data_IF_648756737354
#
_entry.id   IF_648756737354
#
_cell.length_a   1.000
_cell.length_b   1.000
_cell.length_c   1.000
_cell.angle_alpha   90.00
_cell.angle_beta   90.00
_cell.angle_gamma   90.00
#
_symmetry.space_group_name_H-M   'P 1'
#
loop_
_entity.id
_entity.type
_entity.pdbx_description
1 polymer ?
#
# COMPACT_ATOMS: atom_id res chain seq x y z
N UNK A 1 14.01 -37.08 -13.76
CA UNK A 1 14.94 -35.58 -14.32
C UNK A 1 13.76 -34.54 -14.54
N UNK A 2 13.44 -33.59 -13.46
CA UNK A 2 12.32 -32.64 -13.58
C UNK A 2 13.14 -31.45 -13.97
N UNK A 3 12.80 -31.27 -15.28
CA UNK A 3 12.50 -30.30 -16.91
C UNK A 3 12.20 -28.97 -15.99
N UNK A 4 12.83 -28.30 -15.85
CA UNK A 4 12.54 -26.98 -15.18
C UNK A 4 12.44 -26.48 -16.60
N UNK A 5 11.03 -26.10 -16.65
CA UNK A 5 10.23 -25.16 -17.90
C UNK A 5 10.93 -24.12 -18.26
N UNK A 6 12.12 -24.13 -19.05
CA UNK A 6 12.85 -22.78 -19.86
C UNK A 6 11.91 -21.55 -19.81
N UNK A 7 12.08 -20.10 -19.10
CA UNK A 7 11.02 -19.15 -19.40
C UNK A 7 11.09 -18.91 -21.03
N UNK A 8 9.60 -18.93 -21.17
CA UNK A 8 9.59 -18.13 -22.58
C UNK A 8 9.99 -16.81 -22.78
N UNK A 9 9.93 -16.55 -23.91
CA UNK A 9 11.00 -14.91 -24.02
C UNK A 9 10.19 -14.22 -22.99
N UNK A 10 10.83 -13.29 -22.20
CA UNK A 10 10.33 -12.18 -21.59
C UNK A 10 9.83 -11.64 -22.41
N UNK A 11 8.55 -11.18 -22.15
CA UNK A 11 8.10 -10.01 -22.88
C UNK A 11 8.18 -8.69 -22.57
N UNK A 12 9.31 -7.95 -23.53
CA UNK A 12 9.31 -6.73 -23.48
C UNK A 12 8.89 -5.67 -22.47
N UNK A 13 9.29 -4.98 -21.46
CA UNK A 13 8.20 -3.88 -20.80
C UNK A 13 8.64 -2.40 -21.39
N UNK A 14 7.61 -2.16 -21.84
CA UNK A 14 7.62 -0.20 -22.42
C UNK A 14 8.17 0.77 -21.22
N UNK A 15 8.46 1.41 -21.15
CA UNK A 15 8.91 2.17 -19.95
C UNK A 15 8.28 3.73 -20.83
N UNK A 16 6.89 4.24 -20.50
CA UNK A 16 6.64 5.35 -20.69
C UNK A 16 6.50 6.62 -19.64
N UNK A 17 6.26 8.17 -20.41
CA UNK A 17 6.86 8.11 -21.58
C UNK A 17 8.20 7.94 -22.34
N UNK A 18 9.11 7.71 -23.01
CA UNK A 18 10.92 7.37 -23.35
C UNK A 18 11.53 8.12 -21.96
N UNK A 19 11.96 7.14 -21.76
CA UNK A 19 12.99 7.72 -20.55
C UNK A 19 14.61 7.78 -21.11
N UNK A 20 14.92 9.02 -20.90
CA UNK A 20 16.82 9.21 -21.15
C UNK A 20 17.53 8.54 -19.79
N UNK A 21 18.05 7.75 -19.70
CA UNK A 21 18.64 7.02 -18.82
C UNK A 21 20.32 7.01 -19.04
N UNK A 22 21.21 6.70 -18.03
CA UNK A 22 22.65 6.25 -18.02
C UNK A 22 22.16 4.74 -18.48
N UNK A 23 23.75 4.06 -19.17
CA UNK A 23 23.57 3.00 -18.84
C UNK A 23 23.63 1.72 -18.26
N UNK A 24 24.41 2.01 -16.60
CA UNK A 24 24.38 1.10 -15.57
C UNK A 24 22.89 1.35 -14.42
N UNK A 25 22.26 1.64 -14.80
CA UNK A 25 21.22 2.38 -14.06
C UNK A 25 20.05 1.55 -15.32
N UNK A 26 19.88 1.02 -16.52
CA UNK A 26 19.38 0.42 -17.48
C UNK A 26 19.62 -0.89 -17.16
N UNK A 27 21.15 -1.47 -16.87
CA UNK A 27 21.31 -2.81 -16.58
C UNK A 27 20.48 -3.20 -15.10
N UNK A 28 20.68 -2.21 -14.41
CA UNK A 28 19.96 -2.71 -12.76
C UNK A 28 18.20 -2.82 -13.02
N UNK A 29 17.85 -1.69 -14.05
CA UNK A 29 16.31 -1.89 -13.89
C UNK A 29 15.74 -3.06 -14.64
N UNK A 30 16.69 -3.37 -16.11
CA UNK A 30 16.32 -5.09 -16.41
C UNK A 30 16.59 -6.37 -15.45
N UNK A 31 17.40 -6.41 -15.12
CA UNK A 31 17.08 -7.22 -14.11
C UNK A 31 16.23 -6.86 -12.85
N UNK A 32 15.77 -6.15 -12.33
CA UNK A 32 14.94 -5.82 -11.36
C UNK A 32 13.08 -5.82 -12.53
N UNK A 33 13.13 -5.81 -13.22
CA UNK A 33 11.95 -6.04 -14.34
C UNK A 33 11.95 -7.55 -14.24
N UNK A 34 13.06 -8.46 -15.30
CA UNK A 34 12.90 -9.92 -15.39
C UNK A 34 12.71 -10.50 -14.23
N UNK A 35 13.44 -10.27 -13.05
CA UNK A 35 13.88 -11.30 -11.89
C UNK A 35 12.84 -10.86 -10.36
N UNK A 36 12.36 -9.83 -11.08
CA UNK A 36 10.86 -8.99 -9.68
C UNK A 36 9.75 -8.67 -10.19
N UNK A 37 10.05 -7.41 -11.25
CA UNK A 37 8.44 -7.10 -11.45
C UNK A 37 7.81 -7.92 -12.05
N UNK A 38 8.33 -8.70 -13.17
CA UNK A 38 7.46 -9.86 -13.50
C UNK A 38 6.80 -11.00 -12.86
N UNK A 39 7.61 -11.70 -12.14
CA UNK A 39 7.26 -12.37 -11.06
C UNK A 39 6.34 -12.11 -9.61
N UNK A 40 6.53 -10.97 -9.79
CA UNK A 40 5.15 -10.33 -9.19
C UNK A 40 4.22 -10.06 -9.32
N UNK A 41 4.27 -10.06 -11.10
CA UNK A 41 3.04 -9.23 -11.50
C UNK A 41 2.33 -10.37 -11.51
N UNK A 42 2.82 -11.64 -12.22
CA UNK A 42 2.33 -12.93 -12.68
C UNK A 42 1.58 -13.63 -11.37
N UNK A 43 2.45 -13.60 -9.72
CA UNK A 43 1.76 -13.66 -8.94
C UNK A 43 0.44 -13.48 -8.01
N UNK A 44 0.51 -11.88 -7.92
CA UNK A 44 -0.42 -11.25 -7.96
C UNK A 44 -1.75 -10.96 -8.70
N UNK A 45 -1.64 -10.99 -9.70
CA UNK A 45 -2.75 -10.74 -10.62
C UNK A 45 -2.89 -11.60 -11.97
N UNK A 46 -1.54 -12.62 -12.24
CA UNK A 46 -1.91 -13.63 -13.26
C UNK A 46 -1.47 -13.37 -14.43
N UNK A 47 -0.99 -12.13 -14.66
CA UNK A 47 -0.38 -11.79 -16.19
C UNK A 47 0.55 -10.36 -15.91
N UNK A 48 1.51 -10.34 -16.75
CA UNK A 48 2.37 -9.84 -16.96
C UNK A 48 2.72 -8.40 -16.72
N UNK A 49 3.67 -7.67 -16.64
CA UNK A 49 3.72 -5.82 -17.03
C UNK A 49 4.26 -6.03 -18.12
N UNK A 50 3.09 -5.25 -19.11
CA UNK A 50 3.74 -4.56 -20.37
C UNK A 50 3.98 -3.37 -20.58
N UNK A 51 3.79 -2.41 -19.23
CA UNK A 51 4.32 -1.22 -19.24
C UNK A 51 4.94 -0.50 -18.07
N UNK A 52 5.65 0.37 -17.65
CA UNK A 52 5.88 1.02 -16.55
C UNK A 52 5.64 2.53 -17.17
N UNK A 53 4.84 3.44 -16.71
CA UNK A 53 4.45 4.73 -16.66
C UNK A 53 5.68 5.40 -15.75
N UNK A 54 6.54 5.96 -16.23
CA UNK A 54 7.03 6.95 -15.62
C UNK A 54 7.00 8.70 -15.78
N UNK A 55 7.32 8.91 -14.11
CA UNK A 55 6.95 10.31 -14.20
C UNK A 55 8.08 11.52 -14.49
N UNK A 56 9.58 11.01 -14.12
CA UNK A 56 10.39 11.63 -14.18
C UNK A 56 11.54 10.05 -14.33
N UNK A 57 12.63 11.20 -15.21
CA UNK A 57 14.17 10.55 -15.72
C UNK A 57 15.01 11.49 -15.79
N UNK A 58 15.75 11.28 -16.92
CA UNK A 58 16.71 13.12 -16.76
C UNK A 58 15.93 13.81 -16.29
N UNK A 59 16.47 14.78 -15.80
CA UNK A 59 16.04 15.97 -14.99
C UNK A 59 17.45 16.88 -14.44
N UNK A 60 17.87 18.00 -14.81
CA UNK A 60 19.08 18.61 -14.64
C UNK A 60 18.42 19.84 -13.13
N UNK A 61 18.58 18.90 -12.23
CA UNK A 61 18.13 19.73 -11.12
C UNK A 61 18.82 19.27 -9.66
N UNK A 62 18.70 19.69 -8.25
CA UNK A 62 19.14 19.76 -7.20
C UNK A 62 17.77 18.24 -6.83
N UNK A 63 18.36 17.98 -5.44
CA UNK A 63 16.98 17.19 -4.85
C UNK A 63 15.96 17.46 -4.45
N UNK A 64 14.98 16.89 -5.24
CA UNK A 64 13.46 17.79 -4.54
C UNK A 64 12.79 18.74 -4.76
N UNK A 65 13.92 19.17 -6.59
CA UNK A 65 13.79 20.16 -7.16
C UNK A 65 14.18 21.26 -6.39
N UNK A 66 15.08 21.36 -5.10
CA UNK A 66 15.83 22.12 -4.35
C UNK A 66 16.98 22.91 -5.02
N UNK A 67 17.13 24.02 -5.49
CA UNK A 67 18.76 24.28 -6.01
C UNK A 67 19.40 24.58 -5.27
N UNK A 68 19.61 24.79 -3.49
CA UNK A 68 20.46 24.63 -2.95
C UNK A 68 20.97 22.82 -2.27
N UNK A 69 20.23 22.17 -2.91
CA UNK A 69 20.12 20.92 -1.88
C UNK A 69 21.64 20.26 -3.41
N UNK A 70 22.12 19.15 -2.96
CA UNK A 70 22.70 17.92 -3.72
C UNK A 70 21.95 18.20 -4.67
N UNK A 71 22.81 17.84 -6.03
CA UNK A 71 22.80 17.07 -7.69
C UNK A 71 21.62 15.87 -7.13
N UNK A 72 20.81 16.03 -7.88
CA UNK A 72 19.85 14.38 -7.81
C UNK A 72 20.50 13.89 -8.84
N UNK A 73 20.27 12.48 -8.64
CA UNK A 73 20.58 11.02 -9.48
C UNK A 73 19.85 11.56 -10.94
N UNK A 74 18.87 12.39 -11.37
CA UNK A 74 18.22 12.15 -12.19
C UNK A 74 18.81 13.21 -13.23
N UNK A 75 20.18 13.86 -12.19
CA UNK A 75 20.34 14.70 -13.06
C UNK A 75 21.68 14.21 -14.22
N UNK A 76 22.32 12.76 -13.76
CA UNK A 76 23.08 12.12 -14.27
C UNK A 76 22.28 11.26 -15.09
N UNK A 77 20.90 11.20 -15.20
CA UNK A 77 20.28 9.93 -16.05
C UNK A 77 20.29 8.73 -15.17
N UNK A 78 20.60 8.68 -13.78
CA UNK A 78 21.41 7.66 -13.25
C UNK A 78 19.72 7.47 -11.70
N UNK A 79 18.91 7.94 -12.24
CA UNK A 79 17.05 7.60 -11.56
C UNK A 79 15.96 7.65 -12.26
N UNK A 80 14.86 6.86 -11.63
CA UNK A 80 13.53 6.89 -12.59
C UNK A 80 12.73 7.10 -11.28
N UNK A 81 11.68 7.84 -11.89
CA UNK A 81 10.29 7.98 -10.84
C UNK A 81 9.07 7.11 -11.50
N UNK A 82 8.81 6.21 -11.04
CA UNK A 82 7.65 5.13 -11.61
C UNK A 82 6.26 5.25 -11.05
N UNK A 83 5.32 5.49 -11.77
CA UNK A 83 4.14 5.71 -10.97
C UNK A 83 3.17 4.96 -11.38
N UNK A 84 3.47 3.86 -12.33
CA UNK A 84 2.23 2.96 -12.40
C UNK A 84 2.91 1.83 -13.60
N UNK A 85 2.20 0.56 -13.23
CA UNK A 85 2.45 -0.27 -14.10
C UNK A 85 0.79 -0.86 -14.84
N UNK A 86 0.88 -1.01 -16.01
CA UNK A 86 0.27 -1.76 -16.50
C UNK A 86 0.60 -2.79 -17.16
N UNK A 87 -0.78 -3.73 -17.25
CA UNK A 87 -0.69 -5.02 -17.14
C UNK A 87 -0.86 -5.42 -18.78
N UNK A 88 -0.58 -6.37 -19.54
CA UNK A 88 -1.01 -6.90 -20.47
C UNK A 88 -2.43 -7.15 -20.92
N UNK A 89 -3.35 -7.34 -19.91
CA UNK A 89 -4.81 -7.49 -20.01
C UNK A 89 -5.17 -6.16 -19.70
N UNK A 90 -4.64 -5.06 -19.81
CA UNK A 90 -4.88 -3.74 -19.65
C UNK A 90 -5.70 -3.14 -18.34
N UNK A 91 -5.68 -4.30 -17.04
CA UNK A 91 -5.31 -3.41 -15.65
C UNK A 91 -4.01 -2.64 -15.22
N UNK A 92 -4.50 -1.42 -14.74
CA UNK A 92 -3.69 -0.28 -14.12
C UNK A 92 -2.86 -0.06 -12.68
N UNK A 93 -2.20 -0.70 -12.44
CA UNK A 93 -1.65 -0.53 -10.59
C UNK A 93 -0.76 1.04 -10.74
N UNK A 94 -1.72 2.23 -10.41
CA UNK A 94 -1.19 3.16 -9.74
C UNK A 94 -0.35 2.97 -8.47
N UNK A 95 0.53 3.72 -8.19
CA UNK A 95 1.60 3.99 -7.34
C UNK A 95 0.79 4.61 -6.02
N UNK A 96 0.49 5.94 -6.59
CA UNK A 96 -0.44 6.74 -5.71
C UNK A 96 -2.09 5.83 -5.05
N UNK A 97 -2.29 5.34 -5.80
CA UNK A 97 -3.65 4.65 -5.34
C UNK A 97 -3.57 3.33 -5.12
N UNK A 98 -2.82 2.46 -5.90
CA UNK A 98 -2.44 1.11 -5.18
C UNK A 98 -1.75 0.78 -3.77
N UNK A 99 -1.22 1.60 -3.34
CA UNK A 99 -0.36 1.79 -1.97
C UNK A 99 -1.09 1.99 -0.38
N UNK A 100 -2.34 2.27 -0.96
CA UNK A 100 -3.29 2.25 -0.05
C UNK A 100 -4.99 1.41 -0.28
N UNK A 101 -4.51 0.76 -1.54
CA UNK A 101 -5.81 0.47 -2.57
C UNK A 101 -6.31 -1.17 -2.21
N UNK A 102 -6.52 -1.84 -3.22
CA UNK A 102 -6.76 -3.21 -2.94
C UNK A 102 -5.92 -4.51 -2.24
N UNK A 103 -5.97 -5.65 -1.65
CA UNK A 103 -5.09 -6.12 -0.70
C UNK A 103 -3.74 -6.69 -1.85
N UNK A 104 -4.47 -6.72 -3.41
CA UNK A 104 -3.20 -7.34 -4.41
C UNK A 104 -2.28 -6.33 -4.33
N UNK A 105 -2.65 -5.42 -4.93
CA UNK A 105 -2.03 -3.89 -5.45
C UNK A 105 -0.88 -3.75 -4.35
N UNK A 106 -1.75 -3.46 -2.83
CA UNK A 106 -0.41 -3.09 -2.34
C UNK A 106 0.45 -4.08 -1.82
N UNK A 107 -0.11 -5.66 -1.63
CA UNK A 107 1.09 -6.77 -1.94
C UNK A 107 1.72 -6.66 -2.96
N UNK A 108 2.00 -6.37 -4.54
CA UNK A 108 2.42 -6.37 -5.57
C UNK A 108 2.91 -4.99 -5.54
N UNK A 109 3.00 -3.65 -4.74
CA UNK A 109 3.99 -3.00 -4.91
C UNK A 109 4.81 -2.78 -3.55
N UNK A 110 4.59 -3.42 -2.64
CA UNK A 110 5.55 -4.14 -1.72
C UNK A 110 6.41 -4.89 -2.38
N UNK A 111 5.85 -6.14 -2.86
CA UNK A 111 7.78 -6.53 -3.00
C UNK A 111 8.23 -6.15 -4.41
N UNK A 112 7.80 -5.23 -5.00
CA UNK A 112 8.55 -4.37 -6.29
C UNK A 112 9.23 -2.89 -5.53
N UNK A 113 8.57 -2.90 -4.40
CA UNK A 113 9.65 -2.08 -3.34
C UNK A 113 10.46 -2.73 -2.79
N UNK A 114 10.47 -3.83 -2.03
CA UNK A 114 11.11 -4.37 -1.47
C UNK A 114 12.46 -5.25 -2.38
N UNK A 115 12.06 -5.90 -3.35
CA UNK A 115 13.57 -6.44 -4.61
C UNK A 115 13.99 -4.87 -5.18
N UNK A 116 13.51 -3.79 -5.13
CA UNK A 116 14.16 -2.88 -5.32
C UNK A 116 15.30 -2.22 -4.78
N UNK A 117 14.82 -2.34 -3.23
CA UNK A 117 15.58 -2.05 -2.05
C UNK A 117 17.27 -2.75 -2.15
N UNK A 118 16.85 -4.00 -2.74
CA UNK A 118 17.55 -5.20 -2.43
C UNK A 118 18.81 -5.06 -3.86
N UNK A 119 18.27 -4.40 -4.72
CA UNK A 119 19.03 -4.20 -6.24
C UNK A 119 19.69 -2.12 -6.42
N UNK A 120 18.86 -1.71 -6.04
CA UNK A 120 19.20 0.19 -5.82
C UNK A 120 19.91 0.16 -4.70
N UNK A 121 20.79 1.64 -4.60
CA UNK A 121 21.08 2.08 -3.67
C UNK A 121 20.48 3.05 -2.53
N UNK A 122 19.48 3.56 -3.44
CA UNK A 122 18.48 4.51 -3.25
C UNK A 122 16.61 4.32 -3.79
N UNK A 123 16.12 3.70 -2.70
CA UNK A 123 14.25 3.51 -3.03
C UNK A 123 13.84 4.23 -2.20
N UNK A 124 12.96 5.39 -2.68
CA UNK A 124 11.86 6.09 -1.74
C UNK A 124 10.33 5.97 -2.52
N UNK A 125 10.22 5.50 -1.60
CA UNK A 125 8.26 5.20 -2.38
C UNK A 125 7.27 5.82 -0.90
N UNK A 126 5.63 5.71 -1.32
CA UNK A 126 5.13 6.09 -0.40
C UNK A 126 5.47 6.11 0.89
N UNK A 127 4.90 7.33 2.03
CA UNK A 127 5.70 7.31 3.32
C UNK A 127 6.91 7.52 3.49
N UNK A 128 8.01 7.58 2.18
CA UNK A 128 9.06 8.30 3.08
C UNK A 128 9.43 9.85 3.12
N UNK A 129 8.42 10.61 2.15
CA UNK A 129 8.42 12.05 2.44
C UNK A 129 7.31 12.54 1.43
N UNK A 130 6.85 14.01 1.42
CA UNK A 130 5.48 14.75 0.59
C UNK A 130 6.02 14.73 -0.70
N UNK A 131 7.28 14.35 -1.40
CA UNK A 131 7.64 14.31 -2.47
C UNK A 131 7.07 12.53 -3.40
N UNK A 132 7.22 11.98 -2.52
CA UNK A 132 7.43 10.56 -2.86
C UNK A 132 6.19 9.50 -2.55
N UNK A 133 5.31 10.22 -2.35
CA UNK A 133 3.63 10.23 -2.30
C UNK A 133 2.96 9.16 -2.89
N UNK A 134 3.12 9.40 -4.48
CA UNK A 134 2.61 8.85 -6.09
C UNK A 134 3.56 8.46 -6.62
N UNK A 135 4.67 7.83 -6.53
CA UNK A 135 5.70 7.16 -7.06
C UNK A 135 6.48 6.18 -6.36
N UNK A 136 7.27 5.51 -6.71
CA UNK A 136 8.86 4.74 -6.57
C UNK A 136 10.22 5.27 -7.09
N UNK A 137 10.80 6.32 -6.97
CA UNK A 137 12.02 6.70 -7.30
C UNK A 137 12.92 5.58 -6.41
N UNK A 138 13.90 5.01 -7.48
CA UNK A 138 15.31 4.63 -7.85
C UNK A 138 16.20 4.98 -8.53
N UNK A 139 17.63 4.70 -7.52
CA UNK A 139 18.72 5.57 -8.25
C UNK A 139 19.75 4.43 -7.72
N UNK A 140 21.15 4.56 -8.63
CA UNK A 140 22.19 4.10 -7.99
C UNK A 140 23.38 5.21 -7.37
N UNK A 141 22.42 6.15 -6.24
CA UNK A 141 23.59 6.96 -6.05
C UNK A 141 24.66 6.55 -4.73
N UNK A 142 25.77 7.01 -5.14
CA UNK A 142 27.10 6.73 -4.23
C UNK A 142 26.96 6.90 -2.63
N UNK A 143 26.47 6.18 -1.90
CA UNK A 143 26.64 6.92 -0.49
C UNK A 143 27.90 6.61 0.39
N UNK A 144 28.63 7.30 1.61
CA UNK A 144 29.97 7.35 1.59
C UNK A 144 30.23 6.25 2.58
N UNK A 145 29.59 5.23 2.70
CA UNK A 145 29.49 3.92 3.39
C UNK A 145 29.26 2.84 2.61
N UNK A 146 28.89 2.63 1.43
CA UNK A 146 28.37 1.73 0.49
C UNK A 146 26.44 1.28 0.83
N UNK A 147 26.40 2.37 1.81
CA UNK A 147 25.10 1.91 2.65
C UNK A 147 23.84 2.43 1.63
N UNK A 148 22.75 1.53 1.21
CA UNK A 148 21.73 1.53 0.87
C UNK A 148 20.33 2.28 1.45
N UNK A 149 19.50 2.90 0.94
CA UNK A 149 18.80 3.79 1.50
C UNK A 149 17.41 2.91 1.24
N UNK A 150 16.73 2.28 1.87
CA UNK A 150 15.45 2.00 1.70
C UNK A 150 13.85 2.47 2.55
N UNK A 151 13.08 3.81 1.90
CA UNK A 151 12.85 4.18 3.15
C UNK A 151 11.23 4.10 2.03
N UNK A 152 9.68 4.09 2.50
CA UNK A 152 9.58 3.20 4.17
C UNK A 152 10.73 1.80 3.56
N UNK A 153 11.11 1.25 5.08
CA UNK A 153 11.81 -0.06 5.45
C UNK A 153 10.78 -0.93 4.35
N UNK A 154 11.42 -1.74 3.63
CA UNK A 154 10.89 -2.92 3.18
C UNK A 154 9.81 -3.70 3.89
N UNK A 155 8.56 -3.89 3.13
CA UNK A 155 8.07 -4.76 4.14
C UNK A 155 7.15 -6.05 3.33
N UNK A 156 7.04 -6.82 3.48
CA UNK A 156 6.20 -8.17 3.17
C UNK A 156 5.20 -7.81 2.37
N UNK A 157 5.47 -7.98 1.35
CA UNK A 157 3.41 -7.80 -0.06
C UNK A 157 2.40 -8.87 0.52
N UNK A 158 2.73 -10.02 1.19
CA UNK A 158 2.09 -11.05 1.65
C UNK A 158 1.12 -10.33 3.11
N UNK A 159 2.56 -9.56 3.95
CA UNK A 159 2.09 -9.33 5.46
C UNK A 159 0.68 -8.16 4.95
N UNK A 160 1.38 -7.32 4.27
CA UNK A 160 0.84 -5.83 3.93
C UNK A 160 -0.55 -6.24 3.20
N UNK A 161 -1.12 -6.58 2.62
CA UNK A 161 -2.06 -7.73 1.50
C UNK A 161 -3.03 -8.27 2.73
N UNK A 162 -2.28 -9.25 3.37
CA UNK A 162 -3.46 -10.02 4.49
C UNK A 162 -3.95 -8.84 5.49
N UNK A 163 -3.05 -7.87 5.58
CA UNK A 163 -3.53 -6.77 6.70
C UNK A 163 -4.67 -6.20 6.18
N UNK A 164 -4.93 -5.60 4.85
CA UNK A 164 -5.70 -5.18 4.10
C UNK A 164 -6.54 -5.80 3.62
N UNK A 165 -6.84 -7.08 3.77
CA UNK A 165 -7.61 -7.87 3.61
C UNK A 165 -8.80 -7.77 4.46
N UNK A 166 -8.15 -8.40 5.45
CA UNK A 166 -8.84 -8.20 7.21
C UNK A 166 -9.70 -6.39 7.61
N UNK A 167 -9.43 -5.35 6.74
CA UNK A 167 -9.22 -4.07 6.38
C UNK A 167 -10.99 -4.10 5.24
N UNK A 168 -10.74 -4.78 4.53
CA UNK A 168 -11.84 -4.42 3.32
C UNK A 168 -12.97 -5.60 3.58
N UNK A 169 -12.46 -6.49 4.35
CA UNK A 169 -13.52 -7.88 5.15
C UNK A 169 -14.77 -7.02 5.85
N UNK A 170 -13.71 -6.19 7.32
CA UNK A 170 -14.16 -5.64 7.86
C UNK A 170 -15.72 -4.63 7.69
N UNK A 171 -15.10 -3.63 6.38
CA UNK A 171 -16.04 -2.48 5.72
C UNK A 171 -16.95 -3.34 4.95
N UNK A 172 -17.31 -4.57 4.28
CA UNK A 172 -18.19 -5.05 4.09
C UNK A 172 -19.28 -5.86 4.85
N UNK A 173 -18.87 -5.67 5.76
CA UNK A 173 -19.40 -6.51 6.69
C UNK A 173 -19.25 -8.51 7.14
N UNK A 174 -18.98 -8.61 5.95
CA UNK A 174 -18.64 -10.56 5.86
C UNK A 174 -17.64 -10.96 7.57
N UNK A 175 -18.38 -11.70 8.38
CA UNK A 175 -17.66 -11.97 9.13
C UNK A 175 -16.54 -12.83 8.74
N UNK A 176 -14.98 -11.93 9.21
CA UNK A 176 -13.75 -12.60 8.58
C UNK A 176 -13.73 -14.20 9.42
N UNK A 177 -13.38 -14.94 8.82
CA UNK A 177 -13.61 -16.60 8.92
C UNK A 177 -11.85 -16.69 9.10
N UNK A 178 -11.52 -15.77 10.29
CA UNK A 178 -10.39 -16.55 11.24
C UNK A 178 -10.85 -17.21 12.46
N UNK A 179 -10.51 -18.20 12.39
CA UNK A 179 -10.92 -19.62 13.38
C UNK A 179 -10.16 -19.34 14.44
N UNK A 180 -10.87 -18.24 15.47
CA UNK A 180 -10.24 -18.06 17.19
C UNK A 180 -11.29 -19.55 17.35
N UNK A 181 -10.87 -20.23 17.87
CA UNK A 181 -11.82 -21.67 19.37
C UNK A 181 -12.78 -20.79 19.71
N UNK A 182 -14.25 -20.25 19.50
CA UNK A 182 -15.24 -19.74 20.33
C UNK A 182 -14.86 -20.01 21.86
N UNK A 183 -14.40 -18.82 23.10
CA UNK A 183 -14.97 -19.19 24.01
C UNK A 183 -16.13 -19.16 24.33
N UNK A 184 -16.54 -20.72 24.89
CA UNK A 184 -17.92 -20.39 25.12
C UNK A 184 -18.54 -19.86 26.43
N UNK A 185 -19.10 -19.01 25.98
CA UNK A 185 -19.80 -17.99 26.89
C UNK A 185 -20.87 -18.62 27.50
N UNK A 186 -20.53 -18.41 29.05
CA UNK A 186 -21.34 -19.44 29.89
C UNK A 186 -22.63 -18.74 29.79
N UNK A 187 -24.27 -19.54 30.29
CA UNK A 187 -24.82 -18.93 29.85
C UNK A 187 -25.70 -18.52 31.05
N UNK A 188 -25.87 -16.99 30.58
CA UNK A 188 -26.83 -16.22 31.59
C UNK A 188 -27.97 -16.68 32.55
N UNK A 189 -28.10 -15.88 34.08
CA UNK A 189 -28.95 -16.93 34.92
C UNK A 189 -30.05 -16.43 34.40
N UNK A 190 -31.69 -17.43 34.71
CA UNK A 190 -32.74 -16.94 34.44
C UNK A 190 -33.50 -16.07 35.32
N UNK A 191 -33.95 -14.72 35.04
CA UNK A 191 -34.76 -13.63 35.70
C UNK A 191 -35.50 -14.95 35.91
N UNK A 192 -36.47 -15.37 37.32
CA UNK A 192 -37.70 -16.19 37.45
C UNK A 192 -38.46 -14.75 37.17
N UNK A 193 -39.61 -15.23 36.11
CA UNK A 193 -40.94 -13.92 36.49
C UNK A 193 -41.92 -14.10 37.47
N UNK A 194 -42.49 -13.21 37.85
CA UNK A 194 -43.49 -12.94 39.28
C UNK A 194 -44.99 -12.65 38.05
N UNK A 195 -45.70 -13.01 38.64
CA UNK A 195 -47.44 -13.27 38.37
C UNK A 195 -47.58 -11.95 39.02
N UNK A 196 -48.86 -11.86 38.54
CA UNK A 196 -49.90 -10.60 39.00
C UNK A 196 -50.97 -11.14 40.00
N UNK A 197 -51.21 -10.18 39.76
CA UNK A 197 -52.83 -10.26 41.78
C UNK A 197 -52.14 -9.69 42.91
N UNK A 198 -52.48 -8.78 43.33
CA UNK A 198 -54.13 -8.46 43.80
C UNK A 198 -54.04 -7.00 44.43
N UNK A 199 -55.53 -6.16 44.36
CA UNK A 199 -55.77 -5.04 44.68
C UNK A 199 -55.25 -4.19 45.93
N UNK A 200 -55.57 -2.48 45.52
CA UNK A 200 -56.09 -1.88 46.92
C UNK A 200 -55.35 -0.44 46.29
N UNK A 201 -56.55 0.47 46.24
CA UNK A 201 -57.12 1.95 46.45
C UNK A 201 -56.35 3.32 45.99
N UNK A 202 -57.12 3.60 45.49
CA UNK A 202 -56.98 5.21 45.12
C UNK A 202 -56.73 6.37 46.21
N UNK A 203 -56.46 7.76 45.67
CA UNK A 203 -56.35 8.53 44.73
C UNK A 203 -55.26 9.94 45.10
N UNK A 204 -54.97 10.53 43.59
CA UNK A 204 -55.19 12.28 43.88
C UNK A 204 -53.96 12.65 44.40
N UNK A 205 -52.85 13.53 43.44
CA UNK A 205 -53.05 14.29 43.43
C UNK A 205 -52.05 14.94 42.14
N UNK A 206 -52.41 15.81 41.18
CA UNK A 206 -51.87 16.90 40.37
C UNK A 206 -50.48 18.08 40.65
N UNK A 207 -49.75 17.91 39.64
CA UNK A 207 -48.87 18.83 39.04
C UNK A 207 -48.10 19.78 40.37
N UNK A 208 -47.04 20.52 40.22
CA UNK A 208 -46.71 20.92 38.59
C UNK A 208 -45.54 20.57 37.54
N UNK A 209 -45.47 21.70 36.70
CA UNK A 209 -44.11 21.41 35.48
C UNK A 209 -43.40 22.38 35.97
N UNK A 210 -41.97 21.98 35.62
CA UNK A 210 -41.09 23.15 35.82
C UNK A 210 -40.76 23.49 34.31
N UNK A 211 -40.29 24.83 34.17
CA UNK A 211 -40.25 25.63 32.48
C UNK A 211 -38.50 25.55 32.80
N UNK A 212 -37.78 25.97 31.79
CA UNK A 212 -36.47 26.13 31.81
C UNK A 212 -35.88 27.66 31.85
N UNK A 213 -34.59 27.39 32.65
CA UNK A 213 -33.69 28.77 32.87
C UNK A 213 -32.69 29.07 31.71
N UNK A 214 -32.54 29.99 31.34
CA UNK A 214 -31.50 30.36 30.68
C UNK A 214 -30.88 31.61 31.33
N UNK A 215 -29.56 31.22 31.24
CA UNK A 215 -28.10 32.54 31.86
C UNK A 215 -27.46 32.14 31.76
N UNK A 216 -25.58 32.44 31.47
CA UNK A 216 -25.32 33.44 30.58
C UNK A 216 -24.19 33.71 30.78
N UNK A 217 -23.37 34.09 30.34
CA UNK A 217 -21.99 34.54 29.55
C UNK A 217 -21.33 34.42 31.16
N UNK A 218 -19.81 34.15 30.83
CA UNK A 218 -18.60 35.39 30.53
C UNK A 218 -17.75 34.06 30.06
#
# INVERSE_FOLDING_TARGET
ETGAREPGPAMPVAVNPPATLACPIISELERWITGSVQPAAMRWFGSPVAEIKQISAYSCRGMNGNPRARISEHAFGNALDIAAFTLADGRTITVKNGWHGLPEEQGFLRDVQGAACEQFSTVLAPGSNVYHYDHIHVDLMRHSSDSRICNPHATSGDEVAARAGHKFAGRRGEPSATGSLAKRALPRPIKRQRSAEDDDRFPDRALPLAHPGEDGED
#
